data_IF_674648937884
#
_entry.id   IF_674648937884
#
_cell.length_a   1.000
_cell.length_b   1.000
_cell.length_c   1.000
_cell.angle_alpha   90.00
_cell.angle_beta   90.00
_cell.angle_gamma   90.00
#
_symmetry.space_group_name_H-M   'P 1'
#
loop_
_entity.id
_entity.type
_entity.pdbx_description
1 polymer ?
#
# COMPACT_ATOMS: atom_id res chain seq x y z
N UNK A 1 12.42 24.23 -6.59
CA UNK A 1 12.79 22.17 -7.57
C UNK A 1 13.64 22.75 -8.81
N UNK A 2 14.64 22.36 -8.18
CA UNK A 2 15.62 22.16 -9.50
C UNK A 2 15.62 21.03 -10.36
N UNK A 3 15.29 21.54 -11.80
CA UNK A 3 15.64 20.38 -12.88
C UNK A 3 17.13 20.32 -13.17
N UNK A 4 17.43 19.13 -12.20
CA UNK A 4 19.10 18.88 -12.47
C UNK A 4 19.77 18.64 -14.13
N UNK A 5 21.18 18.85 -14.35
CA UNK A 5 21.29 18.88 -15.43
C UNK A 5 20.79 17.92 -16.93
N UNK A 6 20.63 16.60 -16.26
CA UNK A 6 19.96 15.53 -16.84
C UNK A 6 18.60 15.51 -16.77
N UNK A 7 17.85 16.79 -16.57
CA UNK A 7 16.40 16.41 -16.45
C UNK A 7 15.65 16.26 -15.48
N UNK A 8 16.66 15.69 -14.21
CA UNK A 8 15.88 14.78 -13.05
C UNK A 8 15.95 15.58 -12.07
N UNK A 9 14.41 15.61 -11.02
CA UNK A 9 14.62 16.62 -9.93
C UNK A 9 14.82 16.30 -9.25
N UNK A 10 15.94 17.26 -8.22
CA UNK A 10 16.10 16.93 -7.05
C UNK A 10 15.15 17.56 -6.05
N UNK A 11 15.59 17.25 -4.55
CA UNK A 11 16.13 16.13 -4.09
C UNK A 11 15.14 14.97 -4.51
N UNK A 12 16.64 13.86 -4.21
CA UNK A 12 15.64 12.36 -4.75
C UNK A 12 14.86 11.88 -3.54
N UNK A 13 14.34 11.22 -4.14
CA UNK A 13 13.01 10.73 -3.17
C UNK A 13 13.42 9.78 -2.14
N UNK A 14 13.23 10.20 -0.44
CA UNK A 14 13.98 9.02 0.60
C UNK A 14 13.14 7.85 0.89
N UNK A 15 13.21 6.82 1.40
CA UNK A 15 12.31 5.96 1.65
C UNK A 15 11.17 6.27 3.00
N UNK A 16 11.96 6.81 3.62
CA UNK A 16 10.48 7.34 4.86
C UNK A 16 9.58 8.37 4.12
N UNK A 17 9.74 9.26 3.17
CA UNK A 17 8.76 9.55 2.84
C UNK A 17 7.51 8.70 2.03
N UNK A 18 8.28 8.14 1.35
CA UNK A 18 7.61 6.90 0.37
C UNK A 18 6.63 6.04 1.54
N UNK A 19 7.31 5.61 2.16
CA UNK A 19 6.83 5.07 3.50
C UNK A 19 5.30 5.92 3.87
N UNK A 20 5.75 7.48 4.73
CA UNK A 20 4.69 7.44 5.28
C UNK A 20 3.85 8.07 4.65
N UNK A 21 3.62 8.13 3.20
CA UNK A 21 2.83 8.49 2.05
C UNK A 21 1.61 7.18 1.55
N UNK A 22 2.48 6.23 1.46
CA UNK A 22 2.17 4.59 1.63
C UNK A 22 1.16 4.49 2.64
N UNK A 23 1.36 4.65 3.58
CA UNK A 23 1.06 4.47 5.34
C UNK A 23 -0.45 5.61 5.27
N UNK A 24 -0.34 6.69 5.01
CA UNK A 24 -1.42 7.64 4.83
C UNK A 24 -2.58 7.09 4.01
N UNK A 25 -2.04 6.63 2.48
CA UNK A 25 -3.08 6.29 1.71
C UNK A 25 -3.76 5.03 2.34
N UNK A 26 -2.90 4.39 2.37
CA UNK A 26 -3.55 2.88 3.26
C UNK A 26 -4.55 3.23 4.92
N UNK A 27 -4.16 4.00 5.38
CA UNK A 27 -5.10 4.58 6.41
C UNK A 27 -6.13 5.06 5.91
N UNK A 28 -6.41 6.09 4.88
CA UNK A 28 -7.26 5.86 3.96
C UNK A 28 -8.48 5.23 3.68
N UNK A 29 -7.93 4.29 2.78
CA UNK A 29 -8.30 3.25 2.04
C UNK A 29 -8.61 1.98 3.23
N UNK A 30 -8.37 2.00 4.84
CA UNK A 30 -8.48 1.26 5.54
C UNK A 30 -9.78 1.79 6.19
N UNK A 31 -9.91 3.07 6.21
CA UNK A 31 -11.00 3.65 6.70
C UNK A 31 -12.42 3.65 5.87
N UNK A 32 -12.23 3.93 4.49
CA UNK A 32 -13.17 3.68 3.32
C UNK A 32 -13.72 2.08 3.45
N UNK A 33 -13.00 0.99 3.47
CA UNK A 33 -13.15 -0.39 3.72
C UNK A 33 -14.11 -1.11 4.72
N UNK A 34 -13.04 0.22 6.13
CA UNK A 34 -14.39 -0.30 7.38
C UNK A 34 -15.58 0.20 7.12
N UNK A 35 -15.76 1.59 7.00
CA UNK A 35 -17.13 2.07 6.47
C UNK A 35 -18.16 1.14 5.06
N UNK A 36 -16.91 0.85 4.08
CA UNK A 36 -18.05 0.18 3.08
C UNK A 36 -18.63 -1.43 3.99
N UNK A 37 -17.59 -2.06 4.96
CA UNK A 37 -18.19 -3.13 5.71
C UNK A 37 -19.16 -3.40 6.10
N UNK A 38 -19.88 -2.09 6.32
CA UNK A 38 -21.34 -1.75 7.27
C UNK A 38 -22.64 -2.12 6.51
N UNK A 39 -22.33 -1.83 5.21
CA UNK A 39 -23.28 -1.80 4.14
C UNK A 39 -23.19 -3.30 3.42
N UNK A 40 -22.39 -3.88 4.19
CA UNK A 40 -22.66 -5.60 3.78
C UNK A 40 -23.96 -5.99 5.15
N UNK A 41 -25.03 -6.11 4.38
CA UNK A 41 -26.41 -7.01 5.42
C UNK A 41 -25.78 -8.45 6.34
N UNK A 42 -25.25 -9.02 5.65
CA UNK A 42 -24.79 -10.52 6.33
C UNK A 42 -23.28 -10.55 7.27
N UNK A 43 -23.67 -10.95 7.94
CA UNK A 43 -22.33 -10.55 9.35
C UNK A 43 -21.21 -11.55 8.27
N UNK A 44 -21.31 -13.02 8.45
CA UNK A 44 -21.04 -13.78 8.06
C UNK A 44 -19.81 -13.52 6.27
N UNK A 45 -21.03 -12.75 5.30
CA UNK A 45 -20.76 -12.45 4.20
C UNK A 45 -19.38 -11.06 4.36
N UNK A 46 -19.84 -10.38 5.36
CA UNK A 46 -18.84 -9.08 5.89
C UNK A 46 -17.89 -9.74 6.21
N UNK A 47 -17.34 -11.02 7.29
CA UNK A 47 -16.47 -11.60 7.95
C UNK A 47 -15.21 -11.99 6.58
N UNK A 48 -16.07 -12.65 5.79
CA UNK A 48 -15.29 -13.37 4.80
C UNK A 48 -14.65 -12.48 3.66
N UNK A 49 -15.29 -11.11 3.27
CA UNK A 49 -15.33 -10.03 2.78
C UNK A 49 -13.48 -9.53 3.17
N UNK A 50 -13.89 -9.53 4.49
CA UNK A 50 -12.61 -8.54 5.17
C UNK A 50 -11.39 -9.40 5.44
N UNK A 51 -11.95 -10.75 5.44
CA UNK A 51 -10.77 -11.69 5.44
C UNK A 51 -10.24 -11.98 4.74
N UNK A 52 -10.87 -11.95 3.15
CA UNK A 52 -10.29 -12.24 1.84
C UNK A 52 -9.65 -10.96 1.59
N UNK A 53 -10.05 -9.75 1.66
CA UNK A 53 -9.14 -8.71 1.48
C UNK A 53 -8.12 -7.98 2.37
N UNK A 54 -8.52 -8.43 3.58
CA UNK A 54 -6.95 -8.29 4.20
C UNK A 54 -5.80 -9.31 4.02
N UNK A 55 -6.60 -11.11 3.58
CA UNK A 55 -5.40 -12.31 3.33
C UNK A 55 -4.73 -11.72 1.81
N UNK A 56 -5.44 -10.50 0.85
CA UNK A 56 -4.91 -10.56 -0.68
C UNK A 56 -4.20 -9.54 -0.40
N UNK A 57 -4.48 -8.76 0.46
CA UNK A 57 -3.53 -7.33 0.90
C UNK A 57 -2.13 -7.98 1.86
N UNK A 58 -2.13 -8.52 2.61
CA UNK A 58 -0.39 -9.60 2.94
C UNK A 58 -0.08 -9.81 2.09
N UNK A 59 -0.54 -10.75 1.15
CA UNK A 59 0.07 -11.12 0.00
C UNK A 59 1.11 -10.00 -1.33
N UNK A 60 -0.23 -9.80 -1.66
CA UNK A 60 0.34 -8.81 -2.43
C UNK A 60 1.18 -7.76 -2.04
N UNK A 61 1.11 -7.17 -0.72
CA UNK A 61 1.71 -6.15 0.11
C UNK A 61 2.91 -6.38 0.45
N UNK A 62 3.23 -7.98 0.77
CA UNK A 62 4.54 -8.49 0.86
C UNK A 62 5.12 -8.65 -0.47
N UNK A 63 4.53 -8.94 -1.38
CA UNK A 63 5.13 -9.12 -2.59
C UNK A 63 5.85 -7.67 -3.14
N UNK A 64 5.10 -6.76 -3.27
CA UNK A 64 5.29 -5.81 -3.66
C UNK A 64 6.57 -4.70 -2.98
N UNK A 65 6.39 -5.05 -1.76
CA UNK A 65 7.46 -4.69 -0.35
C UNK A 65 8.63 -5.45 -0.87
N UNK A 66 8.87 -6.63 -1.02
CA UNK A 66 10.10 -7.11 -1.34
C UNK A 66 10.48 -7.10 -2.79
N UNK A 67 10.02 -6.84 -4.20
CA UNK A 67 10.51 -6.51 -5.19
C UNK A 67 10.58 -5.21 -4.85
N UNK A 68 9.99 -4.23 -4.28
CA UNK A 68 9.74 -2.70 -4.00
C UNK A 68 11.40 -2.27 -3.55
N UNK A 69 11.83 -3.46 -2.67
CA UNK A 69 13.28 -3.15 -2.03
C UNK A 69 14.11 -3.39 -2.72
N UNK A 70 13.85 -4.79 -3.28
CA UNK A 70 15.12 -4.97 -3.91
C UNK A 70 15.90 -4.28 -5.11
N UNK A 71 14.43 -3.63 -5.67
CA UNK A 71 14.84 -2.86 -6.67
C UNK A 71 15.16 -1.36 -6.08
N UNK A 72 15.05 -0.92 -4.65
CA UNK A 72 15.46 0.19 -3.80
C UNK A 72 17.12 -0.11 -4.39
N UNK A 73 17.33 -1.48 -3.57
CA UNK A 73 18.73 -1.62 -3.29
C UNK A 73 19.41 -1.38 -4.59
N UNK A 74 18.84 -2.02 -5.51
CA UNK A 74 19.85 -2.08 -6.83
C UNK A 74 19.90 -0.74 -7.40
N UNK A 75 19.37 -0.03 -7.49
CA UNK A 75 19.24 1.61 -7.57
C UNK A 75 20.58 2.49 -6.52
N UNK A 76 20.67 2.32 -5.74
CA UNK A 76 22.20 2.53 -4.82
C UNK A 76 21.58 4.22 -4.44
N UNK A 77 20.21 4.63 -3.96
CA UNK A 77 19.71 5.95 -3.91
C UNK A 77 19.73 7.00 -5.32
N UNK A 78 19.76 6.32 -6.26
CA UNK A 78 19.41 7.02 -7.01
C UNK A 78 17.36 6.52 -7.27
N UNK A 79 17.01 7.36 -6.92
CA UNK A 79 15.36 7.25 -6.66
C UNK A 79 14.88 8.28 -7.22
N UNK A 80 13.76 8.05 -8.45
CA UNK A 80 13.37 9.18 -9.34
C UNK A 80 11.84 8.95 -8.78
N UNK A 81 11.72 10.43 -9.38
CA UNK A 81 9.71 10.11 -9.27
C UNK A 81 9.31 10.09 -10.09
N UNK A 82 7.77 9.58 -10.12
CA UNK A 82 7.12 8.88 -10.99
C UNK A 82 7.17 10.12 -12.58
N UNK A 83 7.03 11.34 -11.96
CA UNK A 83 7.45 12.78 -12.70
C UNK A 83 8.59 12.53 -13.96
N UNK A 84 9.36 11.78 -13.17
CA UNK A 84 10.47 12.17 -14.34
C UNK A 84 10.53 10.33 -15.19
N UNK A 85 9.56 9.99 -15.41
CA UNK A 85 9.20 8.71 -15.83
C UNK A 85 10.22 9.40 -17.85
N UNK A 86 9.86 10.40 -17.66
CA UNK A 86 10.45 10.60 -19.20
C UNK A 86 11.87 10.87 -19.66
N UNK A 87 12.36 10.52 -18.68
CA UNK A 87 14.21 10.62 -18.90
C UNK A 87 14.85 9.18 -18.54
N UNK A 88 13.74 8.23 -18.07
CA UNK A 88 14.41 6.77 -18.42
C UNK A 88 14.68 6.48 -19.75
N UNK A 89 16.24 6.11 -19.56
CA UNK A 89 16.76 5.72 -20.94
C UNK A 89 17.00 3.98 -21.50
N UNK A 90 16.92 3.22 -20.23
CA UNK A 90 17.17 1.90 -20.15
C UNK A 90 15.89 1.57 -19.04
N UNK A 91 16.23 0.17 -18.96
CA UNK A 91 15.51 -0.78 -18.35
C UNK A 91 16.02 -0.67 -16.44
N UNK A 92 17.28 -0.25 -16.64
CA UNK A 92 17.95 0.09 -15.12
C UNK A 92 17.34 1.33 -14.49
N UNK A 93 17.07 2.51 -15.45
CA UNK A 93 16.47 3.62 -14.90
C UNK A 93 15.19 3.34 -14.93
N UNK A 94 14.71 2.90 -15.53
CA UNK A 94 12.82 2.15 -15.21
C UNK A 94 12.73 1.64 -13.42
N UNK A 95 13.80 1.00 -13.13
CA UNK A 95 13.59 0.58 -11.75
C UNK A 95 13.77 1.42 -10.64
N UNK A 96 14.49 2.43 -11.18
CA UNK A 96 14.78 3.55 -9.93
C UNK A 96 13.23 4.38 -9.88
N UNK A 97 12.32 4.38 -10.71
CA UNK A 97 11.07 5.14 -10.64
C UNK A 97 9.61 4.33 -10.38
N UNK A 98 9.85 3.10 -10.60
CA UNK A 98 8.85 1.79 -10.39
C UNK A 98 9.19 1.58 -8.86
N UNK A 99 10.41 1.09 -7.88
CA UNK A 99 11.01 1.02 -7.00
C UNK A 99 9.53 1.83 -6.11
N UNK A 100 10.07 3.33 -6.16
CA UNK A 100 8.83 4.16 -4.92
C UNK A 100 7.21 4.12 -5.25
N UNK A 101 7.07 3.66 -6.19
CA UNK A 101 5.82 2.65 -6.91
C UNK A 101 5.62 1.59 -5.82
N UNK A 102 6.36 0.37 -6.05
CA UNK A 102 6.01 -0.72 -5.07
C UNK A 102 6.14 -0.75 -3.96
N UNK A 103 6.94 0.42 -3.33
CA UNK A 103 6.96 0.54 -1.97
C UNK A 103 5.72 1.49 -1.23
N UNK A 104 5.34 1.95 -2.18
CA UNK A 104 4.10 3.18 -1.81
C UNK A 104 3.19 1.80 -1.23
N UNK A 105 2.78 0.86 -2.53
CA UNK A 105 1.72 0.40 -2.72
C UNK A 105 1.85 -0.95 -1.35
N UNK A 106 3.11 -1.24 -1.51
CA UNK A 106 3.09 -2.27 -0.39
C UNK A 106 2.58 -1.54 0.97
N UNK A 107 3.07 -0.98 1.35
CA UNK A 107 3.58 0.45 3.01
C UNK A 107 1.73 0.24 2.81
N UNK A 108 0.70 0.39 1.59
CA UNK A 108 -0.91 0.97 1.51
C UNK A 108 -1.44 -0.20 2.20
N UNK A 109 -1.12 -1.73 1.24
CA UNK A 109 -1.91 -2.80 1.43
C UNK A 109 -1.36 -3.10 2.87
N UNK A 110 -0.34 -3.45 3.48
CA UNK A 110 0.22 -3.57 4.62
C UNK A 110 -0.11 -2.91 5.95
N UNK A 111 -1.26 -1.95 5.18
CA UNK A 111 -2.01 -1.06 6.62
C UNK A 111 -3.45 -1.53 6.33
N UNK A 112 -3.96 -1.76 5.29
CA UNK A 112 -5.07 -1.98 5.18
C UNK A 112 -5.08 -3.58 5.96
N UNK A 113 -4.18 -4.48 5.28
CA UNK A 113 -4.62 -5.84 6.02
C UNK A 113 -4.75 -6.44 7.43
N UNK A 114 -4.12 -5.18 8.43
CA UNK A 114 -4.42 -5.35 9.75
C UNK A 114 -5.73 -5.25 10.18
N UNK A 115 -6.14 -3.86 9.60
CA UNK A 115 -7.69 -3.47 10.14
C UNK A 115 -8.42 -4.30 8.88
N UNK A 116 -8.99 -5.04 7.94
CA UNK A 116 -9.21 -5.96 7.44
C UNK A 116 -9.58 -6.84 8.75
N UNK A 117 -8.03 -7.54 9.04
CA UNK A 117 -8.29 -8.59 9.63
C UNK A 117 -8.55 -8.76 10.76
N UNK A 118 -8.23 -7.72 11.85
CA UNK A 118 -8.76 -7.12 12.84
C UNK A 118 -10.56 -6.58 13.02
N UNK A 119 -11.14 -6.35 12.09
CA UNK A 119 -12.19 -6.14 12.20
C UNK A 119 -13.01 -7.64 11.85
N UNK A 120 -12.93 -8.32 10.98
CA UNK A 120 -13.32 -9.86 10.58
C UNK A 120 -13.17 -10.11 11.89
N UNK A 121 -12.07 -10.60 12.31
CA UNK A 121 -12.07 -10.88 14.00
C UNK A 121 -13.10 -10.61 15.08
N UNK A 122 -13.11 -8.97 15.06
CA UNK A 122 -13.81 -8.49 15.82
C UNK A 122 -15.56 -8.99 15.22
N UNK A 123 -15.58 -9.24 14.25
CA UNK A 123 -17.20 -9.53 13.49
C UNK A 123 -17.40 -11.13 14.06
N UNK A 124 -16.37 -11.90 13.95
CA UNK A 124 -16.31 -13.34 14.54
C UNK A 124 -16.36 -13.61 15.85
N UNK A 125 -16.27 -12.37 16.79
CA UNK A 125 -16.08 -13.02 18.39
C UNK A 125 -17.14 -11.73 19.00
N UNK A 126 -18.02 -11.10 17.97
CA UNK A 126 -19.12 -10.49 18.05
C UNK A 126 -20.09 -11.80 18.73
N UNK A 127 -20.74 -11.10 19.98
CA UNK A 127 -22.18 -11.79 20.84
C UNK A 127 -23.16 -11.71 19.40
N UNK A 128 -24.15 -12.78 19.33
CA UNK A 128 -25.03 -12.85 18.68
C UNK A 128 -26.33 -11.40 19.21
N UNK A 129 -26.63 -10.81 18.60
CA UNK A 129 -27.50 -9.68 18.64
C UNK A 129 -26.38 -8.21 19.27
N UNK A 130 -25.60 -8.27 18.53
CA UNK A 130 -24.73 -6.84 18.97
C UNK A 130 -25.22 -5.66 17.41
N UNK A 131 -24.50 -4.76 17.62
CA UNK A 131 -24.76 -4.18 16.34
C UNK A 131 -23.94 -4.62 15.17
N UNK A 132 -22.93 -4.98 15.39
CA UNK A 132 -21.83 -5.87 14.68
C UNK A 132 -22.52 -7.35 14.63
N UNK A 133 -23.50 -7.91 14.35
CA UNK A 133 -23.57 -9.29 14.42
C UNK A 133 -25.45 -9.24 14.27
N UNK A 134 -25.88 -8.06 14.06
CA UNK A 134 -27.47 -8.11 13.72
C UNK A 134 -27.51 -7.46 12.26
#
# INVERSE_FOLDING_TARGET
>A
MIVGRDGVRTPRLRLWDVVRRGALYGAGAAAVLCLGAFFVVDPDDRAALLGAVGFLALVTGGFFLAGGLFFWLCSRDDIRRWRDWRTVRSQSDAVTVFAPGCVRFAVAELVIAPAALGLADLIDRASYNSWLNS
#
